data_IF_508542010344
#
_entry.id   IF_508542010344
#
_cell.length_a   1.000
_cell.length_b   1.000
_cell.length_c   1.000
_cell.angle_alpha   90.00
_cell.angle_beta   90.00
_cell.angle_gamma   90.00
#
_symmetry.space_group_name_H-M   'P 1'
#
loop_
_entity.id
_entity.type
_entity.pdbx_description
1 polymer ?
#
# COMPACT_ATOMS: atom_id res chain seq x y z
N UNK A 1 -4.00 -66.71 -14.54
CA UNK A 1 -2.92 -66.12 -13.55
C UNK A 1 -2.03 -65.54 -14.29
N UNK A 2 -2.33 -63.92 -13.78
CA UNK A 2 -2.41 -63.28 -12.45
C UNK A 2 -2.09 -61.78 -13.27
N UNK A 3 -3.00 -61.08 -12.33
CA UNK A 3 -3.07 -59.82 -12.27
C UNK A 3 -1.53 -58.98 -12.52
N UNK A 4 -1.85 -56.99 -13.39
CA UNK A 4 -2.04 -56.09 -12.30
C UNK A 4 -1.41 -54.86 -13.00
N UNK A 5 -2.78 -53.96 -12.85
CA UNK A 5 -2.97 -52.63 -12.91
C UNK A 5 -2.93 -51.71 -13.90
N UNK A 6 -3.13 -50.71 -14.60
CA UNK A 6 -4.61 -49.14 -14.07
C UNK A 6 -3.48 -48.21 -13.95
N UNK A 7 -3.00 -47.33 -14.62
CA UNK A 7 -3.69 -45.66 -14.39
C UNK A 7 -4.68 -45.23 -15.14
N UNK A 8 -5.55 -45.13 -14.67
CA UNK A 8 -6.52 -44.13 -14.82
C UNK A 8 -6.05 -42.64 -14.42
N UNK A 9 -5.70 -41.60 -15.17
CA UNK A 9 -6.14 -40.27 -15.08
C UNK A 9 -6.82 -39.77 -14.87
N UNK A 10 -7.72 -39.75 -13.36
CA UNK A 10 -8.73 -39.26 -13.24
C UNK A 10 -8.03 -37.28 -13.01
N UNK A 11 -8.02 -36.77 -14.02
CA UNK A 11 -8.28 -35.70 -14.17
C UNK A 11 -9.90 -35.11 -13.88
N UNK A 12 -10.35 -34.98 -12.49
CA UNK A 12 -11.33 -34.43 -12.26
C UNK A 12 -11.49 -32.89 -12.70
N UNK A 13 -12.59 -32.78 -13.95
CA UNK A 13 -12.58 -31.34 -14.02
C UNK A 13 -13.15 -30.51 -13.11
N UNK A 14 -12.50 -29.28 -12.79
CA UNK A 14 -12.41 -28.25 -12.19
C UNK A 14 -13.82 -27.37 -11.91
N UNK A 15 -15.24 -28.05 -11.64
CA UNK A 15 -16.37 -27.02 -11.66
C UNK A 15 -16.32 -25.63 -11.75
N UNK A 16 -16.57 -24.67 -12.83
CA UNK A 16 -16.84 -23.80 -12.70
C UNK A 16 -17.26 -22.85 -11.47
N UNK A 17 -18.08 -23.27 -10.54
CA UNK A 17 -18.74 -22.86 -9.48
C UNK A 17 -18.05 -23.06 -8.34
N UNK A 18 -17.12 -23.99 -8.19
CA UNK A 18 -16.26 -24.33 -7.09
C UNK A 18 -15.05 -23.15 -7.39
N UNK A 19 -14.76 -23.13 -8.36
CA UNK A 19 -13.59 -21.87 -8.38
C UNK A 19 -14.16 -20.61 -8.15
N UNK A 20 -15.37 -20.06 -8.91
CA UNK A 20 -15.88 -18.66 -8.41
C UNK A 20 -16.20 -18.57 -6.81
N UNK A 21 -16.55 -19.80 -6.13
CA UNK A 21 -16.63 -19.71 -4.48
C UNK A 21 -15.63 -19.63 -3.93
N UNK A 22 -14.17 -20.66 -4.33
CA UNK A 22 -12.98 -20.17 -3.96
C UNK A 22 -12.33 -18.79 -3.77
N UNK A 23 -12.76 -18.42 -4.72
CA UNK A 23 -11.83 -17.10 -5.54
C UNK A 23 -12.99 -15.66 -4.57
N UNK A 24 -14.13 -16.06 -4.64
CA UNK A 24 -14.84 -15.08 -3.68
C UNK A 24 -14.52 -15.39 -2.16
N UNK A 25 -13.93 -16.14 -1.42
CA UNK A 25 -13.81 -16.51 -0.33
C UNK A 25 -12.10 -16.13 0.11
N UNK A 26 -11.64 -15.97 -1.02
CA UNK A 26 -9.92 -15.46 -1.25
C UNK A 26 -10.07 -13.76 -1.07
N UNK A 27 -11.04 -13.09 -2.02
CA UNK A 27 -11.31 -11.85 -2.36
C UNK A 27 -11.76 -11.81 -0.30
N UNK A 28 -12.59 -11.71 -0.37
CA UNK A 28 -12.78 -11.70 1.01
C UNK A 28 -12.38 -11.83 2.50
N UNK A 29 -11.16 -12.44 2.54
CA UNK A 29 -10.00 -13.01 3.51
C UNK A 29 -9.13 -11.43 3.01
N UNK A 30 -8.85 -11.07 2.01
CA UNK A 30 -7.95 -9.74 1.58
C UNK A 30 -8.77 -8.37 1.58
N UNK A 31 -10.02 -8.57 1.88
CA UNK A 31 -10.55 -7.11 1.76
C UNK A 31 -10.79 -6.80 0.56
N UNK A 32 -11.35 -7.25 -0.58
CA UNK A 32 -11.33 -7.25 -1.76
C UNK A 32 -13.19 -6.55 -1.91
N UNK A 33 -13.23 -5.91 -2.91
CA UNK A 33 -15.10 -5.27 -3.39
C UNK A 33 -15.09 -7.09 -4.26
N UNK A 34 -16.26 -7.44 -4.08
CA UNK A 34 -16.95 -8.23 -4.38
C UNK A 34 -17.34 -9.77 -3.52
N UNK A 35 -16.58 -9.80 -2.28
CA UNK A 35 -16.08 -10.64 -1.12
C UNK A 35 -17.54 -11.63 -0.92
N UNK A 36 -17.57 -12.57 -0.49
CA UNK A 36 -18.53 -13.54 -0.15
C UNK A 36 -19.00 -13.02 1.36
N UNK A 37 -20.74 -12.78 1.37
CA UNK A 37 -20.98 -12.25 2.14
C UNK A 37 -21.29 -13.47 3.36
N UNK A 38 -21.53 -13.60 4.58
CA UNK A 38 -21.93 -14.27 5.62
C UNK A 38 -20.95 -14.96 6.33
N UNK A 39 -19.89 -14.23 6.78
CA UNK A 39 -18.34 -15.13 7.28
C UNK A 39 -19.31 -14.73 8.99
N UNK A 40 -18.82 -16.10 9.23
CA UNK A 40 -19.56 -16.03 10.97
C UNK A 40 -18.12 -16.12 12.31
N UNK A 41 -16.74 -16.55 11.42
CA UNK A 41 -15.78 -16.13 12.52
C UNK A 41 -15.61 -14.71 12.78
N UNK A 42 -15.60 -14.08 13.96
CA UNK A 42 -15.06 -12.70 14.41
C UNK A 42 -13.74 -12.56 14.10
N UNK A 43 -12.88 -13.15 14.21
CA UNK A 43 -11.22 -13.29 13.85
C UNK A 43 -11.06 -12.85 12.41
N UNK A 44 -12.03 -13.81 11.21
CA UNK A 44 -11.80 -13.72 9.93
C UNK A 44 -12.03 -11.82 9.37
N UNK A 45 -13.30 -11.77 9.97
CA UNK A 45 -14.04 -10.31 10.17
C UNK A 45 -13.00 -9.30 10.67
N UNK A 46 -12.17 -9.67 11.42
CA UNK A 46 -11.01 -8.68 12.50
C UNK A 46 -10.58 -8.43 10.93
N UNK A 47 -9.59 -9.52 10.22
CA UNK A 47 -8.81 -9.63 9.18
C UNK A 47 -9.36 -8.86 8.26
N UNK A 48 -10.33 -9.19 7.49
CA UNK A 48 -11.12 -9.00 6.62
C UNK A 48 -11.07 -6.93 6.49
N UNK A 49 -11.50 -6.69 7.92
CA UNK A 49 -11.27 -5.16 8.23
C UNK A 49 -9.94 -4.32 7.79
N UNK A 50 -9.11 -5.14 8.30
CA UNK A 50 -7.42 -4.95 8.04
C UNK A 50 -7.06 -4.50 6.87
N UNK A 51 -7.43 -5.33 5.78
CA UNK A 51 -7.51 -5.30 4.38
C UNK A 51 -6.02 -5.99 4.20
N UNK A 52 -5.94 -7.41 3.95
CA UNK A 52 -4.29 -7.87 3.67
C UNK A 52 -3.68 -7.28 2.74
N UNK A 53 -4.37 -7.05 1.76
CA UNK A 53 -3.86 -7.10 0.37
C UNK A 53 -2.89 -5.46 0.49
N UNK A 54 -3.40 -4.88 1.35
CA UNK A 54 -3.10 -3.34 1.60
C UNK A 54 -1.26 -3.24 2.19
N UNK A 55 -1.09 -4.56 2.75
CA UNK A 55 0.39 -4.25 3.91
C UNK A 55 1.49 -4.42 2.70
N UNK A 56 1.19 -5.21 1.79
CA UNK A 56 2.59 -5.42 0.71
C UNK A 56 3.38 -4.21 0.13
N UNK A 57 2.61 -2.78 0.00
CA UNK A 57 3.60 -2.15 -0.30
C UNK A 57 4.14 -1.29 0.88
N UNK A 58 3.88 -1.40 2.17
CA UNK A 58 3.98 -1.16 3.48
C UNK A 58 5.40 -1.70 3.81
N UNK A 59 5.20 -3.21 3.61
CA UNK A 59 6.36 -3.97 3.63
C UNK A 59 7.15 -3.99 3.10
N UNK A 60 6.94 -3.77 1.56
CA UNK A 60 7.94 -3.36 1.10
C UNK A 60 9.15 -1.34 0.89
N UNK A 61 8.05 -1.09 1.49
CA UNK A 61 8.76 0.49 2.15
C UNK A 61 9.57 0.17 3.03
N UNK A 62 9.16 -0.60 3.59
CA UNK A 62 10.32 -1.02 5.36
C UNK A 62 11.26 -1.78 4.78
N UNK A 63 11.51 -2.45 3.46
CA UNK A 63 12.82 -3.04 2.57
C UNK A 63 13.65 -1.68 1.82
N UNK A 64 12.78 -1.10 1.89
CA UNK A 64 13.32 0.19 0.93
C UNK A 64 14.22 0.69 1.92
N UNK A 65 13.49 1.51 3.01
CA UNK A 65 13.69 1.98 3.94
C UNK A 65 15.42 1.19 5.05
N UNK A 66 15.12 -0.41 4.81
CA UNK A 66 16.49 -0.95 5.53
C UNK A 66 17.71 -0.64 4.32
N UNK A 67 17.16 -1.17 3.17
CA UNK A 67 18.47 -0.87 1.82
C UNK A 67 18.75 0.47 2.27
N UNK A 68 17.98 1.35 2.00
CA UNK A 68 18.73 2.52 1.86
C UNK A 68 19.30 3.44 2.82
N UNK A 69 19.33 2.51 4.18
CA UNK A 69 20.46 2.66 5.71
C UNK A 69 22.02 2.84 5.09
N UNK A 70 22.52 1.45 4.18
CA UNK A 70 23.15 0.89 4.00
C UNK A 70 23.93 0.30 4.90
N UNK A 71 23.43 -0.37 5.89
CA UNK A 71 23.77 -0.71 7.06
C UNK A 71 23.03 -1.81 7.73
N UNK A 72 22.48 -2.01 6.44
CA UNK A 72 21.32 -3.88 6.95
C UNK A 72 22.60 -5.26 6.64
N UNK A 73 22.45 -5.86 7.60
CA UNK A 73 23.36 -6.93 7.21
C UNK A 73 22.31 -8.77 7.42
N UNK A 74 22.86 -9.32 5.79
CA UNK A 74 21.75 -10.83 6.54
C UNK A 74 22.24 -11.39 7.86
N UNK A 75 21.96 -11.12 8.92
CA UNK A 75 22.15 -11.87 10.01
C UNK A 75 20.60 -12.29 10.52
N UNK A 76 20.25 -13.26 11.53
CA UNK A 76 19.27 -13.39 11.58
C UNK A 76 18.17 -12.21 12.79
N UNK A 77 19.14 -11.76 13.73
CA UNK A 77 18.39 -10.44 14.14
C UNK A 77 18.33 -9.26 13.63
N UNK A 78 18.75 -8.99 12.44
CA UNK A 78 18.89 -8.09 11.99
C UNK A 78 17.13 -8.50 10.48
N UNK A 79 17.23 -9.39 10.14
CA UNK A 79 15.55 -10.19 9.85
C UNK A 79 14.90 -10.18 10.93
N UNK A 80 14.52 -10.48 11.82
CA UNK A 80 14.18 -10.79 12.59
C UNK A 80 13.25 -9.13 13.27
N UNK A 81 14.13 -8.32 13.20
CA UNK A 81 13.76 -6.59 13.46
C UNK A 81 13.26 -6.18 12.51
N UNK A 82 13.82 -6.35 11.62
CA UNK A 82 12.74 -5.79 9.91
C UNK A 82 11.72 -6.34 9.88
N UNK A 83 11.55 -7.80 10.59
CA UNK A 83 9.96 -8.37 10.35
C UNK A 83 9.18 -7.63 11.23
N UNK A 84 9.87 -7.40 12.35
CA UNK A 84 8.84 -6.63 14.03
C UNK A 84 8.11 -5.53 13.12
N UNK A 85 8.86 -4.69 11.72
CA UNK A 85 9.25 -2.96 11.48
C UNK A 85 8.40 -3.70 10.62
N UNK A 86 8.13 -4.00 9.51
CA UNK A 86 7.23 -4.97 8.38
C UNK A 86 5.80 -5.48 9.25
N UNK A 87 5.46 -5.98 10.99
CA UNK A 87 4.65 -6.55 11.37
C UNK A 87 3.77 -4.74 11.77
N UNK A 88 4.64 -3.55 12.05
CA UNK A 88 4.53 -2.46 12.61
C UNK A 88 3.43 -1.76 11.42
N UNK A 89 4.35 -1.90 10.22
CA UNK A 89 4.04 -1.10 9.41
C UNK A 89 2.74 -1.85 8.55
N UNK A 90 2.94 -2.59 8.37
CA UNK A 90 1.46 -3.38 7.48
C UNK A 90 0.58 -3.59 8.69
N UNK A 91 0.31 -4.83 8.99
CA UNK A 91 -0.95 -5.41 10.01
C UNK A 91 -1.03 -4.54 11.05
N UNK A 92 -0.02 -4.20 11.80
CA UNK A 92 -0.85 -3.14 12.62
C UNK A 92 -1.89 -1.69 12.19
N UNK A 93 -0.31 -1.00 11.37
CA UNK A 93 -0.56 0.61 11.29
C UNK A 93 -1.04 0.49 10.06
N UNK A 94 -1.20 -0.43 9.17
CA UNK A 94 -2.11 -0.30 7.75
C UNK A 94 -3.56 -0.91 8.56
N UNK A 95 -3.68 -2.03 9.38
CA UNK A 95 -4.72 -2.56 9.96
C UNK A 95 -5.58 -1.76 10.73
N UNK A 96 -4.70 -0.72 11.54
CA UNK A 96 -5.14 0.56 12.34
C UNK A 96 -6.17 1.55 11.15
N UNK A 97 -5.50 2.33 10.21
CA UNK A 97 -6.12 2.96 8.75
C UNK A 97 -7.20 2.49 8.47
N UNK A 98 -7.03 1.22 7.77
CA UNK A 98 -8.27 0.40 6.76
C UNK A 98 -9.70 0.43 8.08
N UNK A 99 -9.23 -0.36 9.09
CA UNK A 99 -10.41 -0.44 10.04
C UNK A 99 -11.08 1.20 10.51
N UNK A 100 -9.82 2.16 10.67
CA UNK A 100 -10.67 3.34 11.11
C UNK A 100 -11.63 4.42 9.62
N UNK A 101 -10.87 3.78 8.52
CA UNK A 101 -11.61 4.43 7.38
C UNK A 101 -12.69 3.57 6.90
N UNK A 102 -12.89 2.30 7.48
CA UNK A 102 -14.15 1.22 7.35
C UNK A 102 -15.22 2.16 8.69
N UNK A 103 -14.64 2.52 9.66
CA UNK A 103 -15.61 2.99 10.74
C UNK A 103 -16.29 4.11 10.11
N UNK A 104 -15.55 5.07 9.95
CA UNK A 104 -15.73 6.56 9.55
C UNK A 104 -16.72 6.38 8.12
N UNK A 105 -16.55 5.45 8.04
CA UNK A 105 -17.33 5.39 6.21
C UNK A 105 -18.54 4.66 6.26
N UNK A 106 -18.78 3.46 7.50
CA UNK A 106 -19.99 2.82 7.80
C UNK A 106 -21.60 3.54 7.18
N UNK A 107 -21.75 4.55 6.76
CA UNK A 107 -22.87 5.16 6.41
C UNK A 107 -22.85 4.94 4.91
N UNK A 108 -21.79 5.99 4.63
CA UNK A 108 -21.36 5.77 2.81
C UNK A 108 -21.48 4.38 2.58
N UNK A 109 -20.78 3.17 3.18
CA UNK A 109 -20.56 2.30 2.93
C UNK A 109 -21.75 1.30 3.10
N UNK A 110 -23.16 1.49 4.01
CA UNK A 110 -24.00 1.12 3.95
C UNK A 110 -25.18 1.35 2.84
N UNK A 111 -24.76 2.53 2.24
CA UNK A 111 -25.54 2.84 0.86
C UNK A 111 -24.95 2.30 -0.52
N UNK A 112 -23.34 1.94 -0.48
CA UNK A 112 -22.61 1.06 -1.73
C UNK A 112 -22.30 0.16 -1.44
N UNK A 113 -21.81 -0.08 -0.35
CA UNK A 113 -21.50 -1.92 -0.13
C UNK A 113 -22.06 -1.87 1.41
N UNK A 114 -23.27 -3.01 1.32
CA UNK A 114 -24.10 -3.14 2.18
C UNK A 114 -23.73 -4.20 3.18
N UNK A 115 -23.16 -5.38 2.51
CA UNK A 115 -22.32 -6.66 2.61
C UNK A 115 -20.99 -6.40 3.66
N UNK A 116 -20.21 -4.81 3.82
CA UNK A 116 -19.50 -5.02 4.20
C UNK A 116 -19.42 -5.61 5.63
N UNK A 117 -18.46 -5.83 6.40
CA UNK A 117 -18.93 -5.91 7.72
C UNK A 117 -19.38 -5.52 9.12
N UNK A 118 -19.05 -3.43 9.09
CA UNK A 118 -19.47 -2.52 9.83
C UNK A 118 -21.17 -2.65 9.54
N UNK A 119 -21.40 -1.95 8.33
CA UNK A 119 -23.04 -1.56 7.68
C UNK A 119 -23.47 -3.03 8.22
N UNK A 120 -23.12 -4.23 7.37
CA UNK A 120 -24.26 -5.39 7.74
C UNK A 120 -24.83 -6.03 8.65
N UNK A 121 -23.56 -5.47 9.93
CA UNK A 121 -23.82 -6.00 11.65
C UNK A 121 -23.18 -6.93 12.06
N UNK A 122 -22.43 -7.83 11.03
CA UNK A 122 -20.99 -8.64 11.33
C UNK A 122 -20.29 -8.78 12.39
N UNK A 123 -20.33 -7.69 12.11
CA UNK A 123 -19.55 -6.99 13.89
C UNK A 123 -19.92 -5.73 14.61
N UNK A 124 -19.68 -5.61 16.02
CA UNK A 124 -20.73 -4.67 16.41
C UNK A 124 -19.39 -3.51 16.68
N UNK A 125 -20.01 -2.18 16.52
CA UNK A 125 -19.31 -1.06 16.88
C UNK A 125 -18.60 -1.14 17.88
N UNK A 126 -18.49 -1.19 18.95
CA UNK A 126 -17.19 -1.49 19.86
C UNK A 126 -16.21 -2.22 20.34
N UNK A 127 -16.42 -3.66 19.37
CA UNK A 127 -15.55 -4.57 18.59
C UNK A 127 -14.87 -3.72 17.88
N UNK A 128 -15.11 -2.79 16.62
CA UNK A 128 -14.66 -2.38 15.87
C UNK A 128 -13.55 -1.07 16.41
N UNK A 129 -14.35 -0.76 17.27
CA UNK A 129 -13.63 0.51 18.50
C UNK A 129 -12.04 -0.18 19.25
N UNK A 130 -12.72 -1.39 19.67
CA UNK A 130 -11.17 -2.05 20.53
C UNK A 130 -10.74 -2.62 19.91
N UNK A 131 -10.82 -2.55 17.79
CA UNK A 131 -9.46 -3.15 17.39
C UNK A 131 -8.51 -2.25 16.85
N UNK A 132 -9.00 -0.99 16.89
CA UNK A 132 -8.92 0.28 16.66
C UNK A 132 -7.88 0.62 17.62
N UNK A 133 -8.36 0.63 19.09
CA UNK A 133 -7.43 0.84 20.04
C UNK A 133 -6.20 -0.36 20.60
N UNK A 134 -6.75 -1.74 20.05
CA UNK A 134 -5.72 -2.66 20.25
C UNK A 134 -4.19 -2.33 19.03
N UNK A 135 -5.13 -2.39 17.28
CA UNK A 135 -3.51 -2.03 17.10
C UNK A 135 -3.21 -0.66 16.55
N UNK A 136 -3.78 0.34 17.41
CA UNK A 136 -2.90 1.20 17.54
C UNK A 136 -1.60 1.63 18.76
N UNK A 137 -2.31 0.72 20.47
CA UNK A 137 -1.49 0.57 21.07
C UNK A 137 -0.10 -0.58 21.10
N UNK A 138 -0.98 -1.68 20.14
CA UNK A 138 -0.15 -2.74 19.59
C UNK A 138 1.15 -2.62 19.49
N UNK A 139 0.72 -1.24 18.17
CA UNK A 139 1.47 -0.56 17.23
C UNK A 139 2.95 0.15 17.74
N UNK A 140 2.03 1.32 18.49
CA UNK A 140 3.07 1.90 19.34
C UNK A 140 3.87 1.32 20.42
N UNK A 141 3.36 -0.11 20.91
CA UNK A 141 4.32 -0.88 21.71
C UNK A 141 5.44 -1.36 21.11
N UNK A 142 5.22 -2.13 19.83
CA UNK A 142 6.45 -2.22 19.07
C UNK A 142 6.88 -1.04 18.78
N UNK A 143 6.84 -0.10 18.19
CA UNK A 143 7.45 1.34 18.24
C UNK A 143 8.24 1.53 18.90
N UNK A 144 8.05 1.54 20.32
CA UNK A 144 8.64 1.99 21.48
C UNK A 144 9.67 0.77 21.18
N UNK A 145 9.56 -0.71 21.59
CA UNK A 145 10.86 -1.76 21.67
C UNK A 145 11.39 -1.49 20.49
N UNK A 146 11.34 -1.18 18.94
CA UNK A 146 12.12 -0.76 18.08
C UNK A 146 13.11 0.37 18.54
N UNK A 147 12.50 1.54 19.06
CA UNK A 147 13.28 2.38 19.25
C UNK A 147 14.44 1.90 20.51
N UNK A 148 13.47 1.23 21.36
CA UNK A 148 14.70 0.81 22.71
C UNK A 148 16.12 -0.21 21.88
N UNK A 149 15.82 -1.21 20.85
CA UNK A 149 16.96 -2.09 19.59
C UNK A 149 17.77 -1.16 19.53
N UNK A 150 17.30 0.26 18.40
CA UNK A 150 17.80 0.55 17.67
C UNK A 150 18.74 1.54 18.51
N UNK A 151 18.58 1.93 19.78
CA UNK A 151 19.06 2.57 20.50
C UNK A 151 19.14 4.26 20.39
N UNK A 152 17.76 4.33 19.68
CA UNK A 152 17.38 5.94 19.64
C UNK A 152 17.02 6.58 20.79
N UNK A 153 18.06 8.05 21.22
CA UNK A 153 17.85 8.60 22.01
C UNK A 153 16.78 9.72 22.47
N UNK A 154 16.45 9.55 20.52
CA UNK A 154 15.09 10.48 20.83
C UNK A 154 13.68 9.17 19.89
N UNK A 155 12.64 8.97 20.56
CA UNK A 155 11.80 8.16 20.41
C UNK A 155 10.86 8.00 18.65
N UNK A 156 11.90 8.44 17.87
CA UNK A 156 11.69 8.04 16.11
C UNK A 156 10.56 7.09 15.54
N UNK A 157 10.78 6.52 16.01
CA UNK A 157 9.90 5.34 14.90
C UNK A 157 8.43 5.74 15.73
N UNK A 158 8.25 5.68 17.08
CA UNK A 158 7.42 6.02 18.12
C UNK A 158 6.50 7.53 17.44
N UNK A 159 7.37 8.41 17.36
CA UNK A 159 7.10 9.82 16.46
C UNK A 159 6.53 9.14 15.21
N UNK A 160 7.37 8.69 14.49
CA UNK A 160 6.62 8.51 13.21
C UNK A 160 5.09 7.90 13.43
N UNK A 161 5.04 6.81 13.89
CA UNK A 161 3.57 5.45 14.51
C UNK A 161 3.12 6.56 14.72
N UNK A 162 2.90 7.58 15.47
CA UNK A 162 1.65 8.76 16.17
C UNK A 162 1.72 9.48 14.78
N UNK A 163 2.82 9.94 13.88
CA UNK A 163 1.97 10.77 13.00
C UNK A 163 1.89 10.17 11.96
N UNK A 164 2.06 8.97 11.22
CA UNK A 164 1.25 8.05 10.83
C UNK A 164 -0.50 7.56 11.11
N UNK A 165 -0.57 7.74 12.12
CA UNK A 165 -1.81 7.49 13.11
C UNK A 165 -2.92 8.89 12.88
N UNK A 166 -2.36 9.74 13.15
CA UNK A 166 -2.35 10.90 12.81
C UNK A 166 -2.79 11.40 11.81
N UNK A 167 -2.12 11.55 10.42
CA UNK A 167 -2.26 11.19 8.79
C UNK A 167 -3.58 9.87 8.86
N UNK A 168 -4.02 9.43 8.74
CA UNK A 168 -4.66 8.15 9.01
C UNK A 168 -6.28 8.84 9.73
N UNK A 169 -6.13 9.33 10.85
CA UNK A 169 -7.14 10.10 11.05
C UNK A 169 -7.62 11.26 10.43
N UNK A 170 -6.67 11.74 10.44
CA UNK A 170 -7.70 13.70 9.49
C UNK A 170 -7.34 12.93 7.97
N UNK A 171 -7.36 12.07 7.34
CA UNK A 171 -7.51 10.88 6.30
C UNK A 171 -9.11 10.69 6.12
N UNK A 172 -9.42 9.58 7.32
CA UNK A 172 -10.29 9.30 7.33
C UNK A 172 -11.88 10.15 8.61
N UNK A 173 -11.40 11.24 9.42
CA UNK A 173 -11.98 11.52 10.34
C UNK A 173 -12.80 13.10 9.92
N UNK A 174 -13.54 13.88 10.25
CA UNK A 174 -13.74 14.72 10.64
C UNK A 174 -13.32 15.56 11.84
N UNK A 175 -12.59 17.20 11.57
CA UNK A 175 -12.67 17.58 10.60
C UNK A 175 -12.30 17.95 9.34
N UNK A 176 -11.27 17.58 8.94
CA UNK A 176 -10.73 17.44 7.95
C UNK A 176 -10.67 16.50 6.49
N UNK A 177 -10.93 15.34 6.79
CA UNK A 177 -11.28 14.22 6.18
C UNK A 177 -11.17 13.99 4.82
N UNK A 178 -9.44 14.52 4.42
CA UNK A 178 -8.59 14.51 3.34
C UNK A 178 -9.10 14.02 2.20
N UNK A 179 -9.76 12.40 2.16
CA UNK A 179 -10.09 11.87 0.84
C UNK A 179 -11.27 12.32 0.48
N UNK A 180 -11.91 13.36 0.87
CA UNK A 180 -12.98 13.98 0.35
C UNK A 180 -12.23 15.34 -1.30
N UNK A 181 -10.66 15.68 -0.67
CA UNK A 181 -9.99 15.90 -2.19
C UNK A 181 -9.25 15.58 -2.73
N UNK A 182 -9.27 15.07 -3.88
CA UNK A 182 -8.68 14.53 -4.73
C UNK A 182 -6.96 14.67 -4.93
N UNK A 183 -6.42 15.88 -4.35
CA UNK A 183 -5.42 15.82 -4.30
C UNK A 183 -4.65 15.88 -3.11
N UNK A 184 -5.01 16.41 -2.35
CA UNK A 184 -4.69 16.00 -0.73
C UNK A 184 -4.53 14.73 -0.12
N UNK A 185 -5.90 14.01 -0.60
CA UNK A 185 -6.12 12.49 -0.09
C UNK A 185 -5.09 11.63 -0.98
N UNK A 186 -5.07 11.67 -2.05
CA UNK A 186 -4.12 11.08 -2.94
C UNK A 186 -2.59 11.30 -2.58
N UNK A 187 -2.39 12.26 -2.43
CA UNK A 187 -1.07 12.49 -2.04
C UNK A 187 -0.54 11.66 -0.72
N UNK A 188 -1.92 12.28 0.55
CA UNK A 188 -1.81 11.51 1.96
C UNK A 188 -1.73 10.41 1.53
N UNK A 189 -2.80 9.85 1.20
CA UNK A 189 -2.06 7.57 0.73
C UNK A 189 -0.93 7.98 -0.05
N UNK A 190 -0.56 7.95 -1.22
CA UNK A 190 0.79 7.88 -2.06
C UNK A 190 1.57 7.73 -0.79
N UNK A 191 2.19 9.04 -0.23
CA UNK A 191 3.34 9.34 0.70
C UNK A 191 3.11 8.50 1.97
N UNK A 192 1.62 8.00 2.37
CA UNK A 192 1.87 6.95 3.28
C UNK A 192 2.08 5.83 2.82
N UNK A 193 2.25 5.34 1.41
CA UNK A 193 2.56 4.19 0.99
C UNK A 193 4.27 3.75 0.83
N UNK A 194 4.72 5.10 0.78
CA UNK A 194 6.13 5.40 0.23
C UNK A 194 6.85 5.88 1.38
N UNK A 195 6.73 6.90 1.77
CA UNK A 195 7.74 7.50 2.51
C UNK A 195 7.53 7.30 3.92
N UNK A 196 6.22 6.93 4.73
CA UNK A 196 6.54 6.37 6.04
C UNK A 196 6.73 5.31 6.54
N UNK A 197 6.82 4.45 5.84
CA UNK A 197 7.52 2.67 6.32
C UNK A 197 8.95 2.82 5.29
N UNK A 198 9.27 3.77 4.84
CA UNK A 198 10.57 3.74 4.54
C UNK A 198 11.65 4.66 5.28
N UNK A 199 10.80 5.36 5.86
CA UNK A 199 11.26 6.45 7.39
C UNK A 199 11.38 5.04 7.84
N UNK A 200 10.33 4.43 8.62
CA UNK A 200 10.79 3.21 9.99
C UNK A 200 11.53 2.31 9.43
N UNK A 201 11.98 1.94 8.10
CA UNK A 201 13.11 0.96 7.07
C UNK A 201 14.39 1.60 7.90
N UNK A 202 14.66 3.07 7.20
CA UNK A 202 15.57 3.85 7.56
C UNK A 202 16.16 4.49 8.98
N UNK A 203 15.23 4.39 9.46
CA UNK A 203 15.32 4.99 11.04
C UNK A 203 16.15 3.90 12.00
N UNK A 204 15.31 2.54 11.59
CA UNK A 204 15.39 1.34 12.22
C UNK A 204 17.10 1.22 12.48
N UNK A 205 17.67 0.81 11.06
CA UNK A 205 18.88 0.75 10.69
C UNK A 205 20.14 1.41 10.36
N UNK A 206 19.67 2.40 10.41
CA UNK A 206 20.42 3.86 10.12
C UNK A 206 19.85 5.43 10.79
N UNK A 207 20.42 6.44 9.89
CA UNK A 207 19.97 7.78 10.67
C UNK A 207 18.53 8.15 9.75
N UNK A 208 17.47 8.45 10.20
CA UNK A 208 16.97 9.55 9.56
C UNK A 208 16.97 11.17 9.32
N UNK A 209 17.48 11.48 8.54
CA UNK A 209 17.58 12.63 7.62
C UNK A 209 16.63 13.23 7.14
N UNK A 210 17.04 14.78 7.21
CA UNK A 210 16.03 15.83 5.87
C UNK A 210 16.24 15.02 4.76
N UNK A 211 17.57 14.58 4.39
CA UNK A 211 17.63 14.29 2.74
C UNK A 211 16.85 13.08 2.67
N UNK A 212 16.80 12.03 3.34
CA UNK A 212 16.16 10.81 3.15
C UNK A 212 14.53 11.28 3.28
N UNK A 213 14.47 12.01 4.12
CA UNK A 213 12.80 12.46 3.85
C UNK A 213 12.11 13.22 3.13
N UNK A 214 12.66 14.28 2.28
CA UNK A 214 12.85 14.91 1.20
C UNK A 214 12.41 14.51 0.06
N UNK A 215 13.29 13.49 -0.14
CA UNK A 215 14.10 12.54 -1.23
C UNK A 215 12.72 11.15 -1.45
N UNK A 216 12.21 10.97 -0.35
CA UNK A 216 11.24 9.97 -0.06
C UNK A 216 9.49 10.46 0.28
N UNK A 217 9.42 12.02 0.16
CA UNK A 217 8.59 12.87 -0.14
C UNK A 217 8.28 13.10 -1.65
N UNK A 218 9.72 13.00 -2.12
CA UNK A 218 9.46 13.69 -3.67
C UNK A 218 9.20 12.78 -4.67
N UNK A 219 9.70 11.33 -4.04
CA UNK A 219 9.26 9.95 -4.87
C UNK A 219 7.72 9.74 -4.42
N UNK A 220 7.29 9.98 -3.43
CA UNK A 220 5.83 10.01 -3.25
C UNK A 220 4.88 10.15 -4.18
N UNK A 221 5.65 11.52 -4.60
CA UNK A 221 4.83 12.25 -5.80
C UNK A 221 4.33 11.22 -6.64
N UNK A 222 5.32 10.22 -7.06
CA UNK A 222 4.88 9.19 -7.93
C UNK A 222 3.71 8.19 -7.34
N UNK A 223 3.35 8.29 -5.82
CA UNK A 223 2.56 7.60 -5.41
C UNK A 223 0.96 8.26 -5.57
N UNK A 224 0.90 9.27 -5.82
CA UNK A 224 0.14 10.21 -6.32
C UNK A 224 -0.29 9.59 -7.82
N UNK A 225 0.09 9.12 -8.33
CA UNK A 225 -0.53 8.86 -9.79
C UNK A 225 -1.20 6.93 -9.53
N UNK A 226 -0.35 6.39 -8.27
CA UNK A 226 -1.24 4.84 -8.01
C UNK A 226 -2.35 4.86 -7.29
N UNK A 227 -2.79 6.06 -6.69
CA UNK A 227 -4.06 6.41 -6.11
C UNK A 227 -4.73 7.00 -6.93
N UNK A 228 -4.81 7.98 -7.84
CA UNK A 228 -5.43 8.27 -8.77
C UNK A 228 -5.97 6.92 -9.97
N UNK A 229 -4.94 5.92 -9.33
CA UNK A 229 -5.89 4.49 -11.04
C UNK A 229 -6.75 3.96 -9.99
N UNK A 230 -7.03 4.35 -8.44
CA UNK A 230 -8.15 3.74 -7.55
C UNK A 230 -9.00 4.16 -7.94
N UNK A 231 -9.07 5.86 -8.11
CA UNK A 231 -10.02 6.23 -8.59
C UNK A 231 -11.25 6.12 -9.71
N UNK A 232 -10.69 5.98 -10.52
CA UNK A 232 -11.15 5.32 -11.75
C UNK A 232 -12.12 4.29 -11.83
N UNK A 233 -11.97 3.17 -10.42
CA UNK A 233 -12.90 2.60 -10.61
C UNK A 233 -14.22 3.25 -9.38
N UNK A 234 -14.08 4.33 -9.20
CA UNK A 234 -15.01 4.95 -8.78
C UNK A 234 -15.87 6.10 -9.23
N UNK A 235 -15.32 6.79 -10.44
CA UNK A 235 -15.26 7.66 -10.71
C UNK A 235 -16.72 8.21 -10.85
N UNK A 236 -17.89 7.55 -11.35
CA UNK A 236 -19.18 7.31 -11.26
C UNK A 236 -19.96 7.49 -9.84
N UNK A 237 -19.62 6.79 -8.70
CA UNK A 237 -20.25 6.87 -7.17
C UNK A 237 -19.79 7.89 -6.96
N UNK A 238 -18.37 8.51 -7.24
CA UNK A 238 -17.44 9.95 -6.41
C UNK A 238 -18.57 11.06 -6.96
N UNK A 239 -18.73 11.22 -8.55
CA UNK A 239 -19.80 11.91 -8.98
C UNK A 239 -20.69 12.16 -8.74
N UNK A 240 -21.59 11.14 -7.78
CA UNK A 240 -22.74 11.44 -7.47
C UNK A 240 -23.11 11.86 -5.88
N UNK A 241 -21.82 11.40 -5.20
CA UNK A 241 -21.16 11.90 -4.01
C UNK A 241 -20.78 13.23 -3.69
N UNK A 242 -20.59 13.67 -4.77
CA UNK A 242 -20.18 14.98 -4.52
C UNK A 242 -18.56 15.35 -4.47
N UNK A 243 -17.89 13.94 -4.44
CA UNK A 243 -16.85 14.15 -4.09
C UNK A 243 -16.29 14.91 -5.32
N UNK A 244 -14.77 15.38 -4.71
CA UNK A 244 -13.46 15.70 -5.62
C UNK A 244 -12.35 15.04 -6.18
N UNK A 245 -12.44 14.27 -6.55
CA UNK A 245 -12.10 13.29 -7.10
C UNK A 245 -11.10 13.23 -8.49
N UNK A 246 -9.71 13.39 -9.35
CA UNK A 246 -9.05 13.64 -10.57
C UNK A 246 -10.41 13.19 -11.38
N UNK A 247 -10.45 12.02 -11.75
CA UNK A 247 -11.25 11.80 -12.69
C UNK A 247 -12.44 12.53 -13.10
N UNK A 248 -13.37 12.85 -12.05
CA UNK A 248 -14.16 13.62 -11.52
C UNK A 248 -14.09 15.21 -12.17
N UNK A 249 -12.85 15.53 -11.54
CA UNK A 249 -12.74 17.05 -12.01
C UNK A 249 -12.06 17.67 -13.49
N UNK A 250 -11.06 16.50 -13.65
CA UNK A 250 -10.61 16.59 -15.13
C UNK A 250 -10.67 15.77 -15.94
N UNK A 251 -11.88 14.84 -16.00
CA UNK A 251 -12.40 13.87 -16.96
C UNK A 251 -10.89 12.65 -16.75
N UNK A 252 -11.53 11.28 -17.33
CA UNK A 252 -11.24 10.46 -17.69
C UNK A 252 -9.46 9.96 -18.13
N UNK A 253 -9.73 10.55 -19.27
CA UNK A 253 -8.22 11.20 -20.56
C UNK A 253 -7.05 11.91 -19.65
N UNK A 254 -7.84 13.24 -18.90
CA UNK A 254 -6.88 14.26 -18.22
C UNK A 254 -6.12 13.50 -16.89
N UNK A 255 -7.14 12.64 -16.13
CA UNK A 255 -6.64 12.49 -15.04
C UNK A 255 -5.42 10.83 -15.14
N UNK A 256 -5.84 10.44 -16.66
CA UNK A 256 -5.34 9.58 -17.03
C UNK A 256 -3.09 9.46 -17.61
N UNK A 257 -3.36 10.98 -17.87
CA UNK A 257 -1.92 11.85 -17.79
C UNK A 257 -1.50 11.83 -16.96
N UNK A 258 -2.09 12.63 -15.90
CA UNK A 258 -1.57 13.13 -14.66
C UNK A 258 -0.63 12.03 -13.83
N UNK A 259 -1.82 10.70 -13.87
CA UNK A 259 -1.50 9.67 -13.29
C UNK A 259 0.22 9.22 -13.73
N UNK A 260 -0.01 8.89 -15.52
CA UNK A 260 1.44 8.27 -15.91
C UNK A 260 2.45 8.92 -15.72
N UNK A 261 2.30 10.60 -16.22
CA UNK A 261 3.28 11.61 -16.01
C UNK A 261 4.17 11.20 -14.20
N UNK A 262 3.14 11.50 -13.59
CA UNK A 262 3.31 11.89 -12.17
C UNK A 262 4.60 10.73 -11.57
N UNK A 263 4.22 9.59 -12.20
CA UNK A 263 5.25 8.20 -12.12
C UNK A 263 6.11 8.45 -12.23
N UNK A 264 6.01 8.35 -13.66
CA UNK A 264 7.30 8.75 -14.45
C UNK A 264 7.96 9.71 -14.36
N UNK A 265 7.74 11.20 -14.44
CA UNK A 265 8.73 12.21 -13.97
C UNK A 265 9.05 12.46 -12.95
N UNK A 266 8.33 11.72 -11.43
CA UNK A 266 9.02 11.44 -10.26
C UNK A 266 10.19 10.51 -10.17
N UNK A 267 10.38 9.40 -10.73
CA UNK A 267 10.88 8.19 -11.06
C UNK A 267 12.15 9.24 -11.19
N UNK A 268 11.89 9.53 -13.22
CA UNK A 268 13.22 10.46 -13.83
C UNK A 268 14.10 11.26 -13.21
N UNK A 269 13.38 12.09 -12.19
CA UNK A 269 13.39 13.17 -11.00
C UNK A 269 14.28 12.60 -9.49
N UNK A 270 14.31 11.61 -9.50
CA UNK A 270 15.19 10.40 -8.77
C UNK A 270 16.18 9.84 -9.74
N UNK A 271 15.90 9.70 -10.80
CA UNK A 271 17.26 9.19 -11.64
C UNK A 271 18.40 10.66 -11.51
N UNK A 272 17.91 11.69 -11.75
CA UNK A 272 18.66 12.48 -11.79
C UNK A 272 19.18 13.47 -10.83
N UNK A 273 18.79 13.01 -9.72
CA UNK A 273 19.20 12.82 -8.14
C UNK A 273 20.11 12.35 -7.70
N UNK A 274 20.58 10.97 -8.35
CA UNK A 274 20.73 9.79 -8.29
C UNK A 274 22.28 10.14 -9.20
N UNK A 275 22.53 10.55 -9.95
CA UNK A 275 23.45 11.37 -11.19
C UNK A 275 24.16 12.41 -10.26
N UNK A 276 23.36 13.09 -9.70
CA UNK A 276 23.91 14.53 -8.65
C UNK A 276 25.33 13.91 -7.86
N UNK A 277 24.82 12.40 -7.47
CA UNK A 277 25.46 11.82 -6.37
C UNK A 277 26.57 11.19 -6.73
N UNK A 278 26.76 10.96 -7.97
CA UNK A 278 27.64 10.06 -8.60
C UNK A 278 27.03 8.80 -9.22
N UNK A 279 26.07 8.18 -8.49
CA UNK A 279 25.53 6.86 -8.32
C UNK A 279 24.84 6.72 -9.99
N UNK A 280 25.64 6.97 -10.96
CA UNK A 280 25.40 7.02 -12.09
C UNK A 280 24.86 5.26 -12.65
N UNK A 281 25.19 4.12 -12.04
CA UNK A 281 24.45 2.95 -12.51
C UNK A 281 23.32 2.84 -11.61
N UNK A 282 23.39 2.74 -10.59
CA UNK A 282 21.30 2.64 -10.16
C UNK A 282 20.54 3.81 -11.33
N UNK A 283 21.01 4.78 -11.38
CA UNK A 283 20.66 6.20 -12.27
C UNK A 283 20.23 5.67 -13.44
N UNK A 284 20.88 4.70 -14.38
CA UNK A 284 20.56 3.88 -15.53
C UNK A 284 19.66 3.09 -15.32
N UNK A 285 20.09 2.20 -14.10
CA UNK A 285 18.76 0.86 -13.71
C UNK A 285 17.45 1.80 -13.93
N UNK A 286 17.55 2.86 -12.91
CA UNK A 286 16.13 3.02 -12.63
C UNK A 286 15.34 3.79 -14.42
N UNK A 287 15.69 4.71 -14.78
CA UNK A 287 15.91 4.78 -15.86
C UNK A 287 15.13 3.99 -17.00
N UNK A 288 16.19 2.79 -17.08
CA UNK A 288 15.93 1.80 -18.20
C UNK A 288 14.18 0.68 -17.41
N UNK A 289 14.11 0.63 -16.19
CA UNK A 289 12.56 0.72 -15.78
C UNK A 289 11.98 1.41 -16.07
N UNK A 290 11.84 2.43 -16.22
CA UNK A 290 10.92 3.23 -17.05
C UNK A 290 10.42 3.46 -18.26
N UNK A 291 11.22 2.75 -19.23
CA UNK A 291 11.10 2.32 -20.86
C UNK A 291 9.58 0.68 -20.47
N UNK A 292 9.79 0.11 -20.04
CA UNK A 292 8.66 -0.72 -20.19
C UNK A 292 7.49 -0.46 -19.26
N UNK A 293 7.76 0.75 -18.03
CA UNK A 293 6.52 1.09 -17.51
C UNK A 293 6.05 2.54 -18.45
N UNK A 294 6.20 3.15 -19.25
CA UNK A 294 5.52 3.76 -20.20
C UNK A 294 4.74 2.81 -21.48
N UNK A 295 5.68 2.00 -21.73
CA UNK A 295 4.97 0.59 -22.65
C UNK A 295 3.87 0.23 -21.80
N UNK A 296 3.91 -0.24 -20.97
CA UNK A 296 2.51 -0.73 -20.39
C UNK A 296 1.41 0.45 -19.66
N UNK A 297 1.81 1.10 -19.42
CA UNK A 297 0.96 2.51 -19.33
C UNK A 297 0.06 2.71 -20.37
N UNK A 298 0.69 3.33 -21.86
CA UNK A 298 0.09 3.39 -22.81
C UNK A 298 -0.72 2.42 -23.35
N UNK A 299 -0.06 1.20 -23.25
CA UNK A 299 -0.69 -0.50 -24.17
C UNK A 299 -1.87 -0.49 -22.89
N UNK A 300 -1.89 -0.49 -22.16
CA UNK A 300 -3.18 -1.17 -20.97
C UNK A 300 -3.82 -0.46 -20.11
N UNK A 301 -3.06 0.91 -19.75
CA UNK A 301 -3.99 2.35 -19.21
C UNK A 301 -4.25 3.66 -19.94
N UNK A 302 -3.77 4.94 -21.04
CA UNK A 302 -3.55 5.29 -21.46
C UNK A 302 -4.90 5.20 -22.48
N UNK A 303 -5.17 3.77 -23.32
CA UNK A 303 -6.20 3.36 -24.43
C UNK A 303 -7.51 3.42 -23.76
N UNK A 304 -7.29 2.71 -22.51
CA UNK A 304 -8.94 2.48 -21.87
C UNK A 304 -9.10 2.23 -20.33
N UNK A 305 -8.81 3.71 -19.78
CA UNK A 305 -8.15 3.94 -18.56
C UNK A 305 -9.19 2.82 -17.33
N UNK A 306 -10.64 3.24 -17.91
CA UNK A 306 -11.48 2.08 -17.40
C UNK A 306 -11.84 0.78 -17.17
N UNK A 307 -10.81 0.02 -18.25
CA UNK A 307 -11.36 -1.19 -18.19
C UNK A 307 -10.20 -2.05 -18.10
N UNK A 308 -9.00 -1.92 -17.95
CA UNK A 308 -7.96 -2.45 -17.88
C UNK A 308 -6.96 -1.79 -16.48
N UNK A 309 -7.53 -1.14 -15.62
CA UNK A 309 -6.55 -0.79 -13.93
C UNK A 309 -6.13 -2.20 -13.66
N UNK A 310 -6.95 -2.71 -13.29
CA UNK A 310 -6.09 -4.36 -12.65
C UNK A 310 -5.34 -4.75 -13.34
N UNK A 311 -5.22 -4.61 -15.16
CA UNK A 311 -4.26 -5.20 -15.58
C UNK A 311 -2.85 -4.74 -15.75
N UNK A 312 -3.30 -3.13 -15.75
CA UNK A 312 -2.17 -1.66 -15.83
C UNK A 312 -1.54 -1.79 -14.13
N UNK A 313 -2.34 -2.07 -13.37
CA UNK A 313 -1.73 -2.12 -11.61
C UNK A 313 -0.74 -3.77 -11.73
N UNK A 314 -0.93 -4.96 -12.51
CA UNK A 314 -0.18 -6.13 -12.62
C UNK A 314 1.27 -5.87 -13.00
N UNK A 315 0.78 -4.90 -14.29
CA UNK A 315 1.86 -4.94 -15.61
C UNK A 315 3.19 -3.54 -15.03
N UNK A 316 2.48 -2.38 -15.23
CA UNK A 316 3.94 -1.15 -14.59
C UNK A 316 3.42 -0.70 -13.24
N UNK A 317 3.22 -1.63 -12.21
CA UNK A 317 3.21 -1.31 -10.75
C UNK A 317 4.86 -1.75 -10.14
N UNK A 318 5.17 -2.94 -10.87
CA UNK A 318 6.25 -4.01 -10.44
C UNK A 318 7.35 -2.94 -10.94
N UNK A 319 7.64 -1.89 -11.80
CA UNK A 319 8.78 -1.41 -12.26
C UNK A 319 8.76 -0.27 -11.57
N UNK A 320 8.06 0.81 -11.13
CA UNK A 320 7.79 1.59 -10.31
C UNK A 320 8.39 1.22 -8.73
N UNK A 321 7.86 0.04 -7.98
CA UNK A 321 8.11 -0.92 -7.16
C UNK A 321 9.62 -1.44 -7.17
N UNK A 322 10.62 -2.09 -8.05
CA UNK A 322 11.42 -2.20 -8.32
C UNK A 322 12.14 -1.18 -8.23
N UNK A 323 11.77 0.12 -8.91
CA UNK A 323 12.53 1.58 -8.79
C UNK A 323 12.80 1.96 -7.27
N UNK A 324 12.07 1.94 -6.72
CA UNK A 324 11.76 2.58 -5.68
C UNK A 324 13.40 1.68 -4.82
N UNK A 325 13.14 0.04 -4.65
CA UNK A 325 14.60 -0.53 -4.02
C UNK A 325 16.10 0.06 -5.03
N UNK A 326 15.73 0.10 -5.98
CA UNK A 326 17.14 0.74 -6.83
C UNK A 326 17.40 2.01 -6.61
N UNK A 327 16.57 3.13 -5.90
CA UNK A 327 17.32 3.86 -5.55
C UNK A 327 17.15 4.08 -4.24
N UNK A 328 17.04 2.92 -2.67
CA UNK A 328 17.05 2.92 -1.94
C UNK A 328 18.63 2.87 -1.77
N UNK A 329 18.76 0.78 -2.51
CA UNK A 329 20.27 0.48 -2.51
C UNK A 329 21.40 1.77 -3.34
N UNK A 330 20.73 2.37 -4.27
CA UNK A 330 22.03 3.46 -4.27
C UNK A 330 22.27 4.60 -3.04
N UNK A 331 21.15 4.75 -2.07
CA UNK A 331 20.95 5.94 -1.26
C UNK A 331 22.07 5.04 -0.34
N UNK A 332 22.04 4.15 -0.08
CA UNK A 332 22.48 3.35 1.24
C UNK A 332 23.90 3.50 0.24
N UNK A 333 24.37 2.94 -1.12
CA UNK A 333 25.37 3.30 -1.22
C UNK A 333 26.49 4.02 -1.17
N UNK A 334 25.67 5.23 -1.38
CA UNK A 334 26.23 6.49 -1.30
C UNK A 334 26.37 7.08 0.23
N UNK A 335 25.86 6.32 1.08
CA UNK A 335 26.19 6.94 2.52
C UNK A 335 24.74 8.07 3.09
N UNK A 336 24.15 8.29 1.87
CA UNK A 336 23.52 9.75 2.11
C UNK A 336 21.92 8.96 3.44
#
# INVERSE_FOLDING_TARGET
MSDSQSSNSNQTPTNPAQTDSRSAKARQMLGMKGAASGETSIWKIRLQLMKPITWIPLIWGVVCGAASSGNFTWNLENVMIAAACMLLSGPLMTGYTQTLNDFYDREIDAINEPYRPIPSGAISIPQVVTQIFVLLLGGLAIAYSLDLWAGHEFPTMTILTLGGALIAYIYSAPPLKLKQNGWLGNYALGSSYIALPWWAGQALFGKLDATIMILTLFYSMAGLGIAIVNDFKSVEGDRQLGLKSLPVMFGVGTAAWICVCAIDVFQAGIAAYLISIHQNLYAVILLLLVIPQITFQDMYFLRNPLENDVKYQASAQPFLVLGMLVAALALGNAGV
#
